data_IF_578966835493
#
_entry.id   IF_578966835493
#
_cell.length_a   1.000
_cell.length_b   1.000
_cell.length_c   1.000
_cell.angle_alpha   90.00
_cell.angle_beta   90.00
_cell.angle_gamma   90.00
#
_symmetry.space_group_name_H-M   'P 1'
#
loop_
_entity.id
_entity.type
_entity.pdbx_description
1 polymer ?
#
# COMPACT_ATOMS: atom_id res chain seq x y z
N UNK A 1 -15.73 -14.36 2.19
CA UNK A 1 -15.18 -12.98 2.10
C UNK A 1 -14.52 -12.49 2.86
N UNK A 2 -13.00 -12.30 3.31
CA UNK A 2 -11.94 -12.03 4.25
C UNK A 2 -12.35 -10.88 4.56
N UNK A 3 -12.41 -10.36 6.06
CA UNK A 3 -12.72 -9.28 6.67
C UNK A 3 -11.42 -8.86 6.94
N UNK A 4 -10.82 -7.59 7.37
CA UNK A 4 -10.03 -6.59 8.04
C UNK A 4 -10.40 -6.08 9.08
N UNK A 5 -10.13 -6.48 9.88
CA UNK A 5 -9.59 -5.56 11.48
C UNK A 5 -8.36 -5.23 12.01
N UNK A 6 -8.27 -3.74 11.70
CA UNK A 6 -7.05 -2.79 12.22
C UNK A 6 -7.60 -2.42 13.70
N UNK A 7 -7.19 -2.95 14.57
CA UNK A 7 -7.18 -1.50 15.69
C UNK A 7 -5.87 -0.96 16.54
N UNK A 8 -5.73 0.43 16.68
CA UNK A 8 -4.32 0.90 16.61
C UNK A 8 -5.03 1.73 18.16
N UNK A 9 -3.88 1.58 19.41
CA UNK A 9 -3.85 1.60 20.61
C UNK A 9 -3.17 2.96 20.62
N UNK A 10 -3.81 3.94 21.41
CA UNK A 10 -2.73 4.64 21.20
C UNK A 10 -2.90 5.61 22.81
N UNK A 11 -2.59 6.75 23.34
CA UNK A 11 -2.61 7.41 24.27
C UNK A 11 -3.98 8.40 23.81
N UNK A 12 -4.24 9.24 24.95
CA UNK A 12 -5.38 9.85 24.95
C UNK A 12 -5.73 10.68 23.65
N UNK A 13 -6.90 10.95 22.34
CA UNK A 13 -6.74 11.21 21.83
C UNK A 13 -7.67 12.40 22.07
N UNK A 14 -7.77 13.56 22.11
CA UNK A 14 -8.70 14.58 22.53
C UNK A 14 -10.16 14.65 21.44
N UNK A 15 -10.96 14.54 22.35
CA UNK A 15 -12.01 14.24 21.39
C UNK A 15 -12.59 15.21 20.05
N UNK A 16 -11.84 16.26 20.10
CA UNK A 16 -11.47 17.11 19.14
C UNK A 16 -10.90 16.84 17.44
N UNK A 17 -10.26 15.37 17.97
CA UNK A 17 -9.20 15.09 16.84
C UNK A 17 -9.74 13.93 16.62
N UNK A 18 -10.77 13.04 17.35
CA UNK A 18 -10.86 11.89 17.18
C UNK A 18 -11.76 11.56 15.48
N UNK A 19 -11.99 12.42 15.19
CA UNK A 19 -13.09 12.51 13.92
C UNK A 19 -12.28 12.64 13.12
N UNK A 20 -11.17 13.50 12.65
CA UNK A 20 -10.01 13.76 11.70
C UNK A 20 -8.90 12.94 11.82
N UNK A 21 -8.64 12.04 12.83
CA UNK A 21 -7.71 10.90 13.08
C UNK A 21 -8.42 9.45 12.30
N UNK A 22 -9.72 9.50 12.36
CA UNK A 22 -10.58 8.53 11.82
C UNK A 22 -10.51 8.78 10.56
N UNK A 23 -10.99 9.92 9.95
CA UNK A 23 -10.78 10.07 8.39
C UNK A 23 -9.51 10.03 7.89
N UNK A 24 -8.44 10.08 8.82
CA UNK A 24 -7.17 10.12 7.91
C UNK A 24 -6.57 8.79 7.85
N UNK A 25 -6.78 7.87 9.00
CA UNK A 25 -6.81 6.70 8.93
C UNK A 25 -7.08 5.79 7.79
N UNK A 26 -8.76 6.01 7.64
CA UNK A 26 -9.85 6.03 6.40
C UNK A 26 -8.60 6.33 4.81
N UNK A 27 -8.61 7.29 4.54
CA UNK A 27 -7.74 7.99 3.23
C UNK A 27 -6.29 7.30 3.19
N UNK A 28 -5.58 7.27 4.41
CA UNK A 28 -4.38 6.68 3.95
C UNK A 28 -4.06 5.51 3.77
N UNK A 29 -5.10 4.72 4.51
CA UNK A 29 -4.97 2.87 4.18
C UNK A 29 -6.13 2.44 2.61
N UNK A 30 -6.77 3.52 2.64
CA UNK A 30 -7.73 3.48 1.42
C UNK A 30 -6.90 3.65 0.19
N UNK A 31 -5.67 4.86 -0.12
CA UNK A 31 -4.86 5.14 -0.90
C UNK A 31 -3.87 3.88 -1.16
N UNK A 32 -3.11 3.72 0.39
CA UNK A 32 -2.34 2.85 0.01
C UNK A 32 -2.57 1.26 -0.73
N UNK A 33 -3.94 0.89 -0.06
CA UNK A 33 -4.51 -0.40 -0.72
C UNK A 33 -4.55 -0.31 -1.86
N UNK A 34 -5.41 1.00 -2.77
CA UNK A 34 -5.79 0.99 -3.90
C UNK A 34 -4.26 1.19 -5.02
N UNK A 35 -3.09 2.00 -4.56
CA UNK A 35 -1.89 1.36 -4.93
C UNK A 35 -1.47 0.25 -5.32
N UNK A 36 -1.50 -0.18 -3.96
CA UNK A 36 -1.44 -2.07 -4.23
C UNK A 36 -2.70 -3.18 -5.13
N UNK A 37 -3.51 -2.33 -5.92
CA UNK A 37 -4.20 -2.89 -6.51
C UNK A 37 -5.64 -3.75 -5.78
N UNK A 38 -5.80 -3.67 -4.72
CA UNK A 38 -6.56 -3.82 -3.82
C UNK A 38 -7.75 -3.23 -4.11
N UNK A 39 -9.03 -4.29 -3.61
CA UNK A 39 -10.59 -3.06 -3.98
C UNK A 39 -11.25 -3.94 -2.40
N UNK A 40 -12.33 -3.74 -2.27
CA UNK A 40 -13.25 -3.79 -1.05
C UNK A 40 -14.88 -3.31 -1.55
N UNK A 41 -15.66 -3.95 -0.56
CA UNK A 41 -16.74 -3.88 -0.66
C UNK A 41 -17.13 -2.50 0.60
N UNK A 42 -16.83 -2.80 1.54
CA UNK A 42 -17.08 -1.67 2.01
C UNK A 42 -15.89 -1.36 3.50
N UNK A 43 -15.76 -0.20 3.31
CA UNK A 43 -14.83 0.31 4.85
C UNK A 43 -15.08 1.47 5.89
N UNK A 44 -14.88 1.06 7.08
CA UNK A 44 -15.75 1.91 8.30
C UNK A 44 -14.68 2.18 9.14
N UNK A 45 -14.39 3.00 10.11
CA UNK A 45 -13.31 3.84 10.85
C UNK A 45 -14.63 3.80 11.68
N UNK A 46 -13.90 3.95 12.74
CA UNK A 46 -14.38 4.49 14.18
C UNK A 46 -13.41 5.03 15.23
N UNK A 47 -13.56 6.17 16.21
CA UNK A 47 -12.28 6.63 16.61
C UNK A 47 -13.23 6.51 18.30
N UNK A 48 -12.11 6.42 19.34
CA UNK A 48 -12.28 6.80 20.53
C UNK A 48 -11.13 6.97 21.01
N UNK A 49 -11.12 7.46 22.55
CA UNK A 49 -10.22 8.55 23.22
C UNK A 49 -9.04 7.47 23.34
N UNK A 50 -8.95 6.24 22.84
CA UNK A 50 -7.53 5.48 22.77
C UNK A 50 -7.46 4.59 21.87
N UNK A 51 -8.12 4.75 21.33
CA UNK A 51 -8.22 3.16 20.08
C UNK A 51 -9.08 4.33 18.63
N UNK A 52 -7.70 3.87 17.17
CA UNK A 52 -8.47 3.65 16.45
C UNK A 52 -8.57 2.37 15.55
N UNK A 53 -9.97 2.78 14.87
CA UNK A 53 -10.25 1.41 14.43
C UNK A 53 -10.70 1.11 13.34
N UNK A 54 -10.26 0.49 12.51
CA UNK A 54 -10.61 0.04 10.62
C UNK A 54 -11.08 -1.52 10.95
N UNK A 55 -12.15 -1.02 9.63
CA UNK A 55 -12.92 -2.40 9.41
C UNK A 55 -13.28 -2.26 7.86
N UNK A 56 -12.49 -3.32 7.32
CA UNK A 56 -12.91 -3.53 5.55
C UNK A 56 -13.42 -4.93 5.93
N UNK A 57 -14.45 -4.99 4.62
CA UNK A 57 -15.40 -6.01 4.04
C UNK A 57 -14.73 -6.34 2.75
N UNK A 58 -14.79 -7.51 2.58
CA UNK A 58 -14.31 -7.80 0.84
C UNK A 58 -13.01 -7.43 0.68
N UNK A 59 -12.04 -8.05 1.15
CA UNK A 59 -10.18 -7.92 0.51
C UNK A 59 -10.67 -8.85 -0.11
N UNK A 60 -9.77 -9.15 -0.96
CA UNK A 60 -9.28 -10.38 -1.73
C UNK A 60 -8.15 -11.40 -0.84
N UNK A 61 -7.84 -12.52 -0.87
CA UNK A 61 -6.57 -12.88 -0.39
C UNK A 61 -5.57 -12.65 -1.04
N UNK A 62 -5.22 -12.35 -2.24
CA UNK A 62 -3.97 -11.62 -2.82
C UNK A 62 -4.43 -11.23 -3.96
N UNK A 63 -3.53 -10.26 -4.31
CA UNK A 63 -3.62 -9.11 -5.78
C UNK A 63 -3.85 -10.53 -6.82
N UNK A 64 -3.92 -10.27 -7.72
CA UNK A 64 -3.84 -10.70 -8.82
C UNK A 64 -2.38 -10.37 -9.81
N UNK A 65 -1.85 -11.36 -10.31
CA UNK A 65 -1.18 -10.65 -11.48
C UNK A 65 -1.36 -10.22 -11.75
N UNK A 66 -0.13 -9.32 -12.63
CA UNK A 66 -0.82 -8.32 -13.38
C UNK A 66 0.80 -8.27 -14.63
N UNK A 67 0.52 -8.27 -15.66
CA UNK A 67 1.45 -8.06 -16.70
C UNK A 67 1.14 -6.75 -17.20
N UNK A 68 1.87 -6.21 -17.67
CA UNK A 68 2.15 -4.37 -18.20
C UNK A 68 2.79 -4.96 -19.53
N UNK A 69 2.54 -4.17 -20.54
CA UNK A 69 3.22 -4.32 -21.46
C UNK A 69 3.59 -2.61 -21.66
N UNK A 70 4.88 -2.61 -21.63
CA UNK A 70 5.46 -0.96 -21.99
C UNK A 70 6.17 -1.04 -23.51
N UNK A 71 5.60 -0.31 -23.88
CA UNK A 71 5.99 0.41 -25.11
C UNK A 71 7.55 0.95 -25.46
N UNK A 72 8.57 0.24 -26.10
CA UNK A 72 9.89 0.74 -25.77
C UNK A 72 10.25 1.30 -27.15
N UNK A 73 11.35 1.84 -27.35
CA UNK A 73 12.69 1.91 -28.24
C UNK A 73 11.80 1.49 -29.90
N UNK A 74 12.30 2.09 -31.01
CA UNK A 74 11.93 1.10 -31.86
C UNK A 74 12.96 0.17 -32.05
N UNK A 75 13.26 -0.84 -32.75
CA UNK A 75 14.03 -2.08 -33.22
C UNK A 75 15.45 -1.43 -33.72
N UNK A 76 15.01 -0.46 -34.62
CA UNK A 76 16.48 0.77 -35.38
C UNK A 76 16.93 1.82 -34.19
N UNK A 77 16.72 1.77 -33.16
CA UNK A 77 16.94 2.70 -32.11
C UNK A 77 17.92 2.77 -31.39
N UNK A 78 19.28 3.92 -31.45
CA UNK A 78 20.37 3.80 -30.76
C UNK A 78 20.63 2.58 -29.58
N UNK A 79 21.86 2.21 -29.66
CA UNK A 79 22.12 1.45 -28.32
C UNK A 79 21.91 2.02 -27.09
N UNK A 80 22.25 3.14 -27.23
CA UNK A 80 21.74 3.91 -25.62
C UNK A 80 20.62 3.88 -25.59
N UNK A 81 19.78 4.30 -26.66
CA UNK A 81 18.31 4.50 -26.12
C UNK A 81 17.58 3.00 -25.36
N UNK A 82 18.00 1.80 -25.97
CA UNK A 82 17.45 0.70 -26.09
C UNK A 82 18.24 0.70 -24.28
N UNK A 83 19.54 0.74 -24.42
CA UNK A 83 20.35 0.60 -22.66
C UNK A 83 19.51 1.21 -21.77
N UNK A 84 19.01 2.17 -21.85
CA UNK A 84 18.32 3.54 -21.10
C UNK A 84 17.07 2.53 -20.75
N UNK A 85 16.36 2.07 -21.86
CA UNK A 85 14.94 1.67 -21.30
C UNK A 85 15.02 0.34 -20.72
N UNK A 86 16.11 -0.77 -21.00
CA UNK A 86 16.61 -1.75 -20.06
C UNK A 86 16.49 -1.40 -19.02
N UNK A 87 17.73 -0.28 -19.01
CA UNK A 87 17.45 -0.52 -17.70
C UNK A 87 16.75 0.70 -16.67
N UNK A 88 15.50 0.90 -17.27
CA UNK A 88 14.27 1.60 -16.62
C UNK A 88 13.50 0.49 -16.28
N UNK A 89 13.66 -0.64 -17.26
CA UNK A 89 12.81 -1.82 -17.40
C UNK A 89 13.02 -2.49 -16.38
N UNK A 90 14.62 -2.91 -15.98
CA UNK A 90 15.12 -3.93 -15.40
C UNK A 90 15.12 -4.84 -15.89
N UNK A 91 15.15 -5.31 -17.07
CA UNK A 91 14.72 -6.49 -17.95
C UNK A 91 16.17 -6.63 -19.21
N UNK A 92 16.11 -7.45 -19.67
CA UNK A 92 17.61 -8.12 -20.55
C UNK A 92 16.89 -7.87 -22.75
N UNK A 93 17.42 -7.83 -23.11
CA UNK A 93 17.25 -7.48 -24.74
C UNK A 93 16.26 -8.78 -24.90
N UNK A 94 16.61 -9.70 -24.53
CA UNK A 94 16.37 -11.07 -25.04
C UNK A 94 14.63 -11.08 -24.53
N UNK A 95 14.42 -10.72 -23.59
CA UNK A 95 12.96 -10.53 -22.90
C UNK A 95 12.05 -9.65 -23.24
N UNK A 96 12.60 -8.54 -24.28
CA UNK A 96 11.69 -7.69 -25.01
C UNK A 96 11.52 -8.47 -26.21
N UNK A 97 9.72 -7.84 -26.29
CA UNK A 97 9.36 -8.33 -27.99
C UNK A 97 8.89 -7.41 -28.90
N UNK A 98 9.45 -7.87 -30.16
CA UNK A 98 9.51 -6.91 -31.46
C UNK A 98 8.09 -6.78 -31.42
N UNK A 99 7.23 -5.92 -31.79
CA UNK A 99 6.14 -5.95 -32.80
C UNK A 99 5.95 -4.66 -33.31
N UNK A 100 6.15 -4.88 -34.94
CA UNK A 100 5.73 -3.46 -35.98
C UNK A 100 7.07 -2.88 -35.94
N UNK A 101 8.24 -3.12 -35.61
CA UNK A 101 9.56 -2.71 -35.81
C UNK A 101 9.76 -1.47 -34.40
N UNK A 102 8.74 -2.01 -33.84
CA UNK A 102 9.43 -1.15 -32.00
C UNK A 102 9.10 -2.42 -30.94
N UNK A 103 9.92 -2.10 -29.79
CA UNK A 103 9.89 -3.32 -28.81
C UNK A 103 9.02 -2.82 -27.83
N UNK A 104 8.58 -4.03 -27.65
CA UNK A 104 7.62 -4.07 -25.79
C UNK A 104 8.58 -5.00 -24.69
N UNK A 105 8.21 -4.35 -23.69
CA UNK A 105 8.58 -4.97 -22.29
C UNK A 105 7.54 -5.49 -21.50
N UNK A 106 7.38 -6.74 -21.71
CA UNK A 106 6.26 -7.11 -20.82
C UNK A 106 7.10 -7.36 -19.30
N UNK A 107 6.38 -6.39 -18.66
CA UNK A 107 6.22 -6.54 -17.13
C UNK A 107 5.75 -7.29 -16.52
N UNK A 108 5.39 -8.48 -16.11
CA UNK A 108 4.73 -9.59 -15.05
C UNK A 108 5.36 -9.14 -13.49
N UNK A 109 3.67 -8.89 -12.79
CA UNK A 109 4.26 -8.31 -11.36
C UNK A 109 3.20 -9.61 -10.81
N UNK A 110 3.98 -10.43 -9.82
CA UNK A 110 3.69 -11.53 -9.59
C UNK A 110 2.38 -11.01 -8.20
N UNK A 111 1.14 -11.66 -8.31
CA UNK A 111 0.15 -11.35 -7.11
C UNK A 111 0.85 -11.45 -5.44
N UNK A 112 0.74 -10.57 -4.80
CA UNK A 112 0.98 -10.62 -3.22
C UNK A 112 -0.26 -11.11 -2.49
N UNK A 113 0.30 -11.76 -1.21
CA UNK A 113 -0.56 -12.24 -0.41
C UNK A 113 -1.38 -10.48 0.63
N UNK A 114 -2.68 -10.69 0.56
CA UNK A 114 -3.17 -8.94 0.95
C UNK A 114 -2.82 -9.22 2.61
N UNK A 115 -2.26 -9.67 3.15
CA UNK A 115 -1.64 -10.08 4.86
C UNK A 115 -0.64 -9.50 4.60
N UNK A 116 0.46 -9.47 3.44
CA UNK A 116 2.03 -9.02 3.81
C UNK A 116 1.57 -7.65 2.93
N UNK A 117 0.56 -6.97 2.23
CA UNK A 117 0.13 -5.81 1.85
C UNK A 117 -0.53 -4.86 2.65
N UNK A 118 -0.95 -5.35 3.75
CA UNK A 118 -1.82 -4.79 4.82
C UNK A 118 -0.75 -4.65 5.76
N UNK A 119 0.36 -5.73 6.43
CA UNK A 119 1.44 -5.26 6.89
C UNK A 119 2.21 -4.32 6.98
N UNK A 120 2.53 -3.78 5.59
CA UNK A 120 3.15 -2.58 5.08
C UNK A 120 2.24 -1.33 4.95
N UNK A 121 1.28 -1.79 4.89
CA UNK A 121 0.10 -0.12 5.01
C UNK A 121 0.57 0.15 5.99
N UNK A 122 0.06 -0.51 6.90
CA UNK A 122 -0.23 -0.60 8.45
C UNK A 122 1.07 0.12 9.73
N UNK A 123 2.35 -0.49 8.81
CA UNK A 123 3.50 -0.25 9.39
C UNK A 123 3.53 1.84 8.59
N UNK A 124 3.43 1.47 7.14
CA UNK A 124 3.65 3.09 6.61
C UNK A 124 2.33 3.94 7.77
N UNK A 125 1.08 3.69 7.57
CA UNK A 125 0.41 4.59 8.33
C UNK A 125 0.78 5.08 9.74
N UNK A 126 0.95 4.26 10.34
CA UNK A 126 1.67 3.97 12.09
C UNK A 126 2.76 5.07 11.88
N UNK A 127 3.56 4.97 10.73
CA UNK A 127 5.24 5.81 10.93
C UNK A 127 4.82 6.88 10.54
N UNK A 128 4.10 7.37 9.33
CA UNK A 128 3.43 8.96 9.03
C UNK A 128 2.13 9.19 9.39
N UNK A 129 0.96 8.77 10.34
CA UNK A 129 0.19 9.30 10.88
C UNK A 129 0.52 11.21 11.21
N UNK A 130 -0.22 11.84 10.51
CA UNK A 130 -0.14 13.09 11.02
C UNK A 130 -1.02 13.57 12.11
N UNK A 131 -0.49 13.15 13.10
CA UNK A 131 -0.45 13.87 14.43
C UNK A 131 -0.20 15.31 14.71
N UNK A 132 -1.55 16.05 15.02
CA UNK A 132 -1.30 17.54 15.12
C UNK A 132 0.36 17.70 16.33
N UNK A 133 -0.03 16.84 17.51
CA UNK A 133 0.80 16.17 18.46
C UNK A 133 1.77 15.09 18.53
N UNK A 134 2.74 14.91 18.18
CA UNK A 134 3.43 13.98 18.85
C UNK A 134 4.50 13.72 19.26
N UNK A 135 4.67 13.36 20.30
CA UNK A 135 5.83 13.17 21.22
C UNK A 135 7.30 11.91 20.95
N UNK A 136 8.46 12.74 21.19
CA UNK A 136 9.53 12.01 20.98
C UNK A 136 10.67 11.57 22.04
N UNK A 137 10.57 10.66 22.21
CA UNK A 137 11.78 10.04 23.27
C UNK A 137 13.01 9.53 23.12
N UNK A 138 13.94 10.56 23.70
CA UNK A 138 15.24 10.95 23.30
C UNK A 138 15.83 10.54 21.79
N UNK A 139 16.38 9.76 21.22
CA UNK A 139 16.43 9.19 19.49
C UNK A 139 15.48 8.75 18.60
N UNK A 140 14.22 7.93 19.37
CA UNK A 140 13.47 7.01 19.27
C UNK A 140 12.90 7.76 18.40
N UNK A 141 11.83 7.21 17.59
CA UNK A 141 10.56 7.81 16.75
C UNK A 141 9.44 8.02 17.71
N UNK A 142 8.55 9.05 17.03
CA UNK A 142 7.65 9.51 17.57
C UNK A 142 6.89 8.46 18.34
N UNK A 143 6.14 8.67 19.44
CA UNK A 143 5.42 7.96 20.06
C UNK A 143 4.22 8.48 20.41
N UNK A 144 2.73 8.23 19.53
CA UNK A 144 1.84 8.26 19.59
C UNK A 144 0.81 7.14 20.15
N UNK A 145 1.56 6.27 20.18
CA UNK A 145 0.53 5.03 20.61
C UNK A 145 1.47 3.83 21.29
N UNK A 146 0.82 2.98 22.10
CA UNK A 146 1.58 2.43 23.32
C UNK A 146 1.41 1.04 22.51
N UNK A 147 0.42 0.56 21.93
CA UNK A 147 0.20 -0.44 21.15
C UNK A 147 -0.39 -0.69 19.55
N UNK A 148 0.34 -1.39 19.10
CA UNK A 148 -0.35 -2.05 17.71
C UNK A 148 -1.06 -3.68 17.57
N UNK A 149 -2.37 -3.40 17.24
CA UNK A 149 -2.77 -5.21 17.60
C UNK A 149 -2.69 -5.47 15.83
N UNK A 150 -2.16 -6.43 15.36
CA UNK A 150 -1.94 -6.84 14.62
C UNK A 150 -3.31 -7.13 13.97
N UNK A 151 -3.23 -6.63 12.70
CA UNK A 151 -4.45 -7.03 11.49
C UNK A 151 -4.81 -8.68 11.76
N UNK A 152 -5.92 -8.89 12.19
CA UNK A 152 -6.61 -10.19 12.18
C UNK A 152 -7.29 -10.09 10.76
N UNK A 153 -7.49 -11.57 9.88
CA UNK A 153 -8.09 -11.64 8.75
C UNK A 153 -8.46 -12.56 9.17
N UNK A 154 -10.18 -12.41 9.29
CA UNK A 154 -10.89 -13.47 9.27
C UNK A 154 -11.61 -13.81 8.27
N UNK A 155 -11.52 -14.98 7.74
CA UNK A 155 -12.52 -15.83 6.48
C UNK A 155 -13.81 -16.06 7.47
N UNK A 156 -14.83 -15.77 6.65
CA UNK A 156 -16.01 -16.59 7.14
C UNK A 156 -16.86 -17.45 5.96
#
# INVERSE_FOLDING_TARGET
>A
MPQLLLEIFSEEIPARMQQGAARDLERMVSDRLKVAGLTWDALATYAGPRRLTLVIDGLPAATPDREEEVKGPRASAPEQALEGFLRKTGLTRDQLTERDGVLFAVLSSKGRATTDLVAETVDHVVRTFPWPKSMRWGSGTPVSYTHLTLPTIYSV
#
